data_IF_966321243943
#
_entry.id   IF_966321243943
#
_cell.length_a   1.000
_cell.length_b   1.000
_cell.length_c   1.000
_cell.angle_alpha   90.00
_cell.angle_beta   90.00
_cell.angle_gamma   90.00
#
_symmetry.space_group_name_H-M   'P 1'
#
loop_
_entity.id
_entity.type
_entity.pdbx_description
1 polymer ?
#
# COMPACT_ATOMS: atom_id res chain seq x y z
N UNK A 1 11.17 -13.83 -7.63
CA UNK A 1 12.21 -12.65 -7.53
C UNK A 1 12.63 -13.51 -9.21
N UNK A 2 13.58 -12.57 -9.78
CA UNK A 2 14.74 -13.30 -11.04
C UNK A 2 13.68 -12.37 -12.26
N UNK A 3 14.34 -12.37 -13.85
CA UNK A 3 14.31 -11.69 -14.85
C UNK A 3 13.10 -12.26 -15.48
N UNK A 4 11.80 -12.17 -14.72
CA UNK A 4 10.68 -13.17 -15.02
C UNK A 4 9.69 -11.99 -14.98
N UNK A 5 8.78 -11.51 -15.81
CA UNK A 5 7.69 -10.42 -15.58
C UNK A 5 6.43 -11.51 -16.39
N UNK A 6 5.27 -12.06 -15.81
CA UNK A 6 4.25 -12.29 -15.80
C UNK A 6 3.10 -11.31 -16.72
N UNK A 7 2.74 -11.32 -17.94
CA UNK A 7 1.93 -10.34 -18.42
C UNK A 7 0.30 -10.73 -18.55
N UNK A 8 -1.10 -10.29 -18.61
CA UNK A 8 -2.23 -10.84 -18.77
C UNK A 8 -2.90 -9.44 -19.18
N UNK A 9 -4.00 -9.37 -19.96
CA UNK A 9 -4.33 -8.91 -20.79
C UNK A 9 -6.20 -9.04 -20.31
N UNK A 10 -6.80 -7.40 -20.24
CA UNK A 10 -8.40 -7.61 -19.54
C UNK A 10 -9.22 -7.11 -20.19
N UNK A 11 -10.10 -6.93 -20.05
CA UNK A 11 -11.46 -6.33 -20.68
C UNK A 11 -11.77 -5.50 -19.88
N UNK A 12 -11.26 -5.22 -18.69
CA UNK A 12 -12.27 -4.08 -17.84
C UNK A 12 -11.10 -3.86 -16.89
N UNK A 13 -11.54 -2.17 -15.70
CA UNK A 13 -10.98 -2.13 -14.65
C UNK A 13 -11.23 -3.12 -13.63
N UNK A 14 -12.12 -3.67 -13.89
CA UNK A 14 -12.96 -4.27 -13.03
C UNK A 14 -12.51 -5.85 -12.71
N UNK A 15 -12.25 -6.28 -13.80
CA UNK A 15 -11.76 -7.36 -14.32
C UNK A 15 -9.93 -7.61 -13.49
N UNK A 16 -9.33 -6.37 -14.07
CA UNK A 16 -7.94 -6.27 -13.66
C UNK A 16 -7.68 -5.84 -12.30
N UNK A 17 -8.98 -5.74 -11.46
CA UNK A 17 -8.71 -5.59 -9.93
C UNK A 17 -9.31 -6.31 -9.52
N UNK A 18 -10.02 -7.50 -10.13
CA UNK A 18 -10.10 -8.66 -9.59
C UNK A 18 -8.97 -9.50 -9.51
N UNK A 19 -8.10 -9.79 -10.35
CA UNK A 19 -6.65 -10.50 -10.66
C UNK A 19 -5.54 -9.89 -10.13
N UNK A 20 -5.54 -8.78 -9.86
CA UNK A 20 -5.18 -7.64 -9.15
C UNK A 20 -5.05 -8.20 -7.55
N UNK A 21 -6.40 -8.67 -6.97
CA UNK A 21 -6.75 -8.72 -5.72
C UNK A 21 -6.20 -9.95 -5.22
N UNK A 22 -6.27 -11.37 -6.41
CA UNK A 22 -6.35 -12.32 -5.90
C UNK A 22 -5.00 -13.22 -5.38
N UNK A 23 -3.97 -12.44 -4.73
CA UNK A 23 -3.01 -12.36 -4.53
C UNK A 23 -2.87 -12.01 -2.77
N UNK A 24 -2.12 -13.29 -2.43
CA UNK A 24 -1.33 -12.92 -0.78
C UNK A 24 -1.05 -11.91 -0.61
N UNK A 25 -0.56 -11.23 -0.96
CA UNK A 25 0.43 -9.79 -1.18
C UNK A 25 -0.51 -9.20 -1.56
N UNK A 26 0.19 -7.33 -0.80
CA UNK A 26 -0.40 -6.38 -0.99
C UNK A 26 0.77 -4.81 -0.60
N UNK A 27 1.82 -5.16 -1.11
CA UNK A 27 2.88 -3.90 -0.50
C UNK A 27 2.78 -2.85 -1.50
N UNK A 28 2.79 -3.30 -2.80
CA UNK A 28 2.97 -1.76 -4.05
C UNK A 28 2.20 -2.47 -5.61
N UNK A 29 1.37 -1.17 -5.92
CA UNK A 29 1.02 -1.16 -7.25
C UNK A 29 0.95 0.02 -7.95
N UNK A 30 1.47 -0.39 -9.10
CA UNK A 30 1.52 1.06 -10.03
C UNK A 30 0.51 0.79 -10.97
N UNK A 31 0.06 2.12 -11.30
CA UNK A 31 -1.36 2.19 -12.69
C UNK A 31 -1.18 3.37 -13.59
N UNK A 32 -0.93 3.35 -14.61
CA UNK A 32 -1.07 4.30 -16.12
C UNK A 32 -2.05 4.57 -16.76
N UNK A 33 -2.13 5.63 -16.10
CA UNK A 33 -3.24 6.00 -17.57
C UNK A 33 -3.07 7.67 -17.42
N UNK A 34 -3.89 8.04 -18.43
CA UNK A 34 -3.96 9.59 -19.14
C UNK A 34 -5.39 10.60 -18.14
N UNK A 35 -6.10 9.16 -17.72
CA UNK A 35 -7.65 9.50 -17.17
C UNK A 35 -7.41 9.66 -15.46
N UNK A 36 -7.37 10.46 -14.95
CA UNK A 36 -7.61 10.90 -13.73
C UNK A 36 -8.69 10.35 -12.78
N UNK A 37 -9.87 10.27 -13.31
CA UNK A 37 -10.94 9.68 -12.19
C UNK A 37 -10.56 8.48 -12.30
N UNK A 38 -10.01 7.18 -13.67
CA UNK A 38 -9.66 6.30 -13.48
C UNK A 38 -8.42 5.65 -12.43
N UNK A 39 -7.57 6.48 -12.62
CA UNK A 39 -6.23 6.71 -11.47
C UNK A 39 -7.00 6.39 -10.00
N UNK A 40 -7.35 7.44 -9.38
CA UNK A 40 -8.45 7.76 -8.69
C UNK A 40 -9.05 6.17 -7.88
N UNK A 41 -9.74 5.61 -9.07
CA UNK A 41 -10.94 4.67 -8.78
C UNK A 41 -9.84 3.48 -8.61
N UNK A 42 -9.02 3.23 -9.40
CA UNK A 42 -8.02 2.08 -9.67
C UNK A 42 -7.22 1.98 -7.88
N UNK A 43 -6.28 3.13 -7.63
CA UNK A 43 -5.65 3.65 -6.76
C UNK A 43 -6.37 3.12 -5.40
N UNK A 44 -7.77 3.66 -5.02
CA UNK A 44 -8.73 3.47 -3.83
C UNK A 44 -9.06 1.81 -3.90
N UNK A 45 -9.08 1.11 -4.64
CA UNK A 45 -9.86 -0.41 -5.17
C UNK A 45 -8.55 -1.03 -4.83
N UNK A 46 -7.26 -0.88 -5.23
CA UNK A 46 -6.05 -1.80 -5.26
C UNK A 46 -5.83 -1.79 -3.76
N UNK A 47 -6.39 -3.34 -3.29
CA UNK A 47 -5.56 -3.68 -2.01
C UNK A 47 -4.04 -3.77 -1.61
N UNK A 48 -3.27 -2.72 -1.73
CA UNK A 48 -2.06 -2.54 -1.16
C UNK A 48 -1.65 -1.05 -0.40
N UNK A 49 -0.71 -1.83 -0.11
CA UNK A 49 -0.02 -0.37 1.01
C UNK A 49 0.15 0.94 0.29
N UNK A 50 1.03 0.95 -0.56
CA UNK A 50 1.70 1.72 -1.53
C UNK A 50 0.57 1.67 -3.30
N UNK A 51 0.20 2.88 -3.70
CA UNK A 51 -0.07 2.66 -5.16
C UNK A 51 0.60 4.26 -5.68
N UNK A 52 1.48 3.74 -6.68
CA UNK A 52 1.84 4.68 -7.71
C UNK A 52 1.16 4.73 -8.82
N UNK A 53 0.72 5.96 -9.54
CA UNK A 53 0.31 6.79 -10.45
C UNK A 53 1.32 7.39 -11.48
N UNK A 54 0.97 6.29 -12.96
CA UNK A 54 2.35 7.13 -13.91
C UNK A 54 3.17 7.11 -13.27
N UNK A 55 3.69 6.42 -12.59
CA UNK A 55 5.09 6.38 -12.12
C UNK A 55 5.89 4.80 -11.54
N UNK A 56 7.15 4.27 -11.26
CA UNK A 56 7.16 3.31 -10.22
C UNK A 56 8.20 3.73 -9.06
N UNK A 57 7.49 3.82 -7.97
CA UNK A 57 7.65 5.21 -7.06
C UNK A 57 7.09 4.40 -5.63
N UNK A 58 8.03 4.16 -4.61
CA UNK A 58 7.39 3.92 -3.13
C UNK A 58 7.27 4.97 -2.22
N UNK A 59 6.99 6.35 -2.97
CA UNK A 59 6.86 7.45 -2.58
C UNK A 59 8.68 8.18 -1.94
N UNK A 60 7.92 8.94 -0.76
CA UNK A 60 8.98 9.68 -0.30
C UNK A 60 9.12 9.22 1.14
N UNK A 61 10.37 9.51 2.03
CA UNK A 61 10.89 9.28 3.44
C UNK A 61 9.96 9.68 4.37
N UNK A 62 9.10 10.43 3.88
CA UNK A 62 8.07 11.33 4.83
C UNK A 62 6.56 10.69 4.93
N UNK A 63 6.82 9.91 3.72
CA UNK A 63 5.39 8.65 3.67
C UNK A 63 5.25 7.19 3.98
N UNK A 64 4.27 7.03 5.09
CA UNK A 64 4.33 5.72 5.34
C UNK A 64 4.72 4.90 4.32
N UNK A 65 5.26 3.44 4.90
CA UNK A 65 5.42 2.62 4.29
C UNK A 65 5.16 1.43 4.42
N UNK A 66 4.12 0.36 3.91
CA UNK A 66 4.11 -1.00 4.34
C UNK A 66 3.15 -1.94 3.45
N UNK A 67 3.27 -3.24 3.88
CA UNK A 67 2.18 -4.15 3.04
C UNK A 67 0.92 -4.16 3.63
N UNK A 68 0.05 -4.68 2.71
CA UNK A 68 -1.26 -5.15 3.45
C UNK A 68 -1.12 -6.88 2.97
N UNK A 69 -2.08 -7.50 3.91
CA UNK A 69 -2.11 -9.38 3.47
C UNK A 69 -0.66 -9.63 4.46
N UNK A 70 -0.21 -10.46 3.63
CA UNK A 70 0.90 -10.85 4.28
C UNK A 70 2.62 -10.21 3.59
N UNK A 71 1.92 -9.10 2.86
CA UNK A 71 2.98 -8.16 2.43
C UNK A 71 3.48 -6.89 4.01
N UNK A 72 2.87 -7.23 4.80
CA UNK A 72 3.68 -6.57 6.57
C UNK A 72 2.13 -6.46 7.37
N UNK A 73 2.21 -5.88 8.48
CA UNK A 73 1.09 -5.80 9.42
C UNK A 73 0.67 -4.53 9.56
N UNK A 74 -0.06 -4.00 10.82
CA UNK A 74 -0.41 -2.73 10.91
C UNK A 74 0.54 -1.91 11.37
N UNK A 75 1.80 -1.77 11.45
CA UNK A 75 2.79 -0.96 11.42
C UNK A 75 2.93 -0.64 9.57
N UNK A 76 3.71 0.44 9.92
CA UNK A 76 4.25 1.37 8.69
C UNK A 76 5.44 1.87 9.20
N UNK A 77 6.79 1.71 7.93
CA UNK A 77 7.86 2.13 7.91
C UNK A 77 8.04 3.47 7.48
N UNK A 78 8.76 4.44 7.78
CA UNK A 78 8.92 5.72 7.20
C UNK A 78 8.35 6.56 7.56
N UNK A 79 7.98 7.61 7.43
CA UNK A 79 7.32 8.77 7.90
C UNK A 79 6.89 9.08 9.42
N UNK A 80 5.80 9.61 10.38
CA UNK A 80 5.64 9.94 11.94
C UNK A 80 5.31 8.67 12.09
N UNK A 81 4.72 7.71 11.44
CA UNK A 81 4.19 6.09 11.81
C UNK A 81 5.26 5.54 11.76
N UNK A 82 6.41 5.24 11.76
CA UNK A 82 7.34 4.85 12.17
C UNK A 82 7.92 5.19 13.62
N UNK A 83 8.26 6.34 13.87
CA UNK A 83 7.85 6.40 15.67
C UNK A 83 7.48 5.39 16.05
N UNK A 84 6.43 5.13 15.94
CA UNK A 84 5.28 3.88 16.92
C UNK A 84 5.74 2.55 16.24
N UNK A 85 6.79 2.12 15.60
CA UNK A 85 7.18 0.88 15.68
C UNK A 85 8.56 0.77 16.93
N UNK A 86 9.16 1.81 17.30
CA UNK A 86 10.01 1.92 18.27
C UNK A 86 9.08 2.35 19.65
N UNK A 87 8.12 2.67 19.77
CA UNK A 87 7.78 3.43 20.81
C UNK A 87 7.09 2.23 21.72
N UNK A 88 6.89 2.13 23.10
CA UNK A 88 5.39 1.22 23.77
C UNK A 88 4.58 2.40 24.47
N UNK A 89 3.36 2.61 24.47
CA UNK A 89 2.86 3.64 24.90
C UNK A 89 2.67 2.56 26.59
N UNK A 90 2.49 3.70 27.66
CA UNK A 90 2.06 3.67 28.86
C UNK A 90 1.17 4.19 29.23
N UNK A 91 0.41 3.92 30.27
CA UNK A 91 -0.58 4.98 30.97
C UNK A 91 -0.14 4.54 32.18
N UNK A 92 -0.06 5.70 32.78
CA UNK A 92 0.22 6.19 34.29
C UNK A 92 -1.10 6.51 34.80
N UNK A 93 -1.83 6.23 35.89
CA UNK A 93 -2.56 6.72 36.38
C UNK A 93 -2.39 6.90 37.86
N UNK A 94 -2.58 8.09 38.33
CA UNK A 94 -2.11 8.41 39.57
C UNK A 94 -4.19 9.48 40.44
N UNK A 95 -4.11 8.60 41.57
CA UNK A 95 -5.11 9.51 42.38
C UNK A 95 -4.47 10.40 43.52
N UNK A 96 -5.11 11.39 43.36
CA UNK A 96 -4.28 12.40 44.11
C UNK A 96 -5.59 12.40 45.42
N UNK A 97 -5.39 12.49 46.88
CA UNK A 97 -6.39 12.44 47.65
C UNK A 97 -6.19 14.21 48.42
#
# INVERSE_FOLDING_TARGET
>A
FGPVLGVLTVKSDEEALKIASNSKYGLHASVFTQDINRAFHLAKSLPCGTVSVNTFSEGDIKTPFGGYKQSGSLSRDQGTEALNSFLQTKTIWISHN
#
